data_IF_197615546292
#
_entry.id   IF_197615546292
#
_cell.length_a   1.000
_cell.length_b   1.000
_cell.length_c   1.000
_cell.angle_alpha   90.00
_cell.angle_beta   90.00
_cell.angle_gamma   90.00
#
_symmetry.space_group_name_H-M   'P 1'
#
loop_
_entity.id
_entity.type
_entity.pdbx_description
1 polymer ?
#
# COMPACT_ATOMS: atom_id res chain seq x y z
N UNK A 1 11.05 10.92 29.40
CA UNK A 1 10.18 9.67 28.94
C UNK A 1 11.91 8.94 28.94
N UNK A 2 12.01 7.84 29.28
CA UNK A 2 12.93 6.87 29.09
C UNK A 2 13.11 5.92 28.07
N UNK A 3 13.92 5.81 27.29
CA UNK A 3 13.72 4.34 26.33
C UNK A 3 13.26 3.10 27.21
N UNK A 4 13.96 3.13 28.44
CA UNK A 4 12.95 1.83 29.18
C UNK A 4 11.55 1.81 29.19
N UNK A 5 10.74 3.08 29.34
CA UNK A 5 9.30 3.20 29.83
C UNK A 5 8.70 3.07 28.13
N UNK A 6 9.82 3.55 27.03
CA UNK A 6 9.30 2.58 25.42
C UNK A 6 9.30 1.10 25.63
N UNK A 7 10.05 0.54 25.64
CA UNK A 7 10.87 -1.18 25.72
C UNK A 7 9.82 -1.67 26.51
N UNK A 8 9.41 -1.14 27.48
CA UNK A 8 8.49 -1.74 28.34
C UNK A 8 7.04 -2.13 28.02
N UNK A 9 6.71 -1.00 27.54
CA UNK A 9 5.41 -0.60 26.38
C UNK A 9 4.84 -1.65 25.19
N UNK A 10 6.22 -1.70 24.91
CA UNK A 10 6.69 -2.65 23.55
C UNK A 10 6.96 -4.27 23.89
N UNK A 11 6.94 -4.44 25.16
CA UNK A 11 7.57 -5.84 25.64
C UNK A 11 8.74 -6.24 25.66
N UNK A 12 9.69 -7.17 26.51
CA UNK A 12 10.97 -7.44 26.13
C UNK A 12 11.14 -8.93 25.56
N UNK A 13 9.82 -9.57 24.84
CA UNK A 13 9.64 -10.61 24.24
C UNK A 13 9.80 -10.44 22.86
N UNK A 14 9.20 -8.63 22.60
CA UNK A 14 9.26 -8.14 21.27
C UNK A 14 10.93 -8.09 20.43
N UNK A 15 11.80 -7.25 21.46
CA UNK A 15 12.71 -6.70 21.72
C UNK A 15 13.75 -8.03 21.30
N UNK A 16 13.93 -8.97 21.74
CA UNK A 16 14.38 -10.04 21.45
C UNK A 16 14.64 -10.65 20.38
N UNK A 17 13.56 -10.37 19.46
CA UNK A 17 13.60 -10.29 18.06
C UNK A 17 14.68 -9.25 16.92
N UNK A 18 15.13 -8.20 18.30
CA UNK A 18 16.73 -7.05 17.42
C UNK A 18 17.38 -7.52 18.54
N UNK A 19 17.49 -8.31 19.24
CA UNK A 19 19.23 -7.96 19.61
C UNK A 19 19.54 -9.52 18.89
N UNK A 20 19.64 -10.00 17.74
CA UNK A 20 20.75 -11.04 16.80
C UNK A 20 21.83 -10.59 16.88
N UNK A 21 22.81 -11.49 16.80
CA UNK A 21 24.49 -10.97 17.03
C UNK A 21 24.32 -10.92 15.43
N UNK A 22 23.82 -11.33 14.73
CA UNK A 22 24.15 -10.61 13.24
C UNK A 22 23.76 -9.22 12.75
N UNK A 23 23.17 -8.30 13.85
CA UNK A 23 22.87 -7.00 14.06
C UNK A 23 23.41 -5.96 14.73
N UNK A 24 24.59 -6.90 15.38
CA UNK A 24 25.90 -6.51 15.62
C UNK A 24 25.56 -6.25 17.39
N UNK A 25 25.27 -6.94 18.34
CA UNK A 25 24.72 -7.56 19.22
C UNK A 25 24.59 -5.52 19.92
N UNK A 26 22.91 -5.93 19.63
CA UNK A 26 22.41 -4.17 20.24
C UNK A 26 22.09 -3.83 21.56
N UNK A 27 22.47 -3.12 21.83
CA UNK A 27 21.96 -2.19 23.47
C UNK A 27 20.24 -2.42 22.94
N UNK A 28 19.50 -1.74 24.32
CA UNK A 28 17.97 -1.35 24.33
C UNK A 28 17.97 -0.16 23.35
N UNK A 29 18.77 0.51 23.34
CA UNK A 29 18.49 2.02 22.73
C UNK A 29 18.48 0.97 21.07
N UNK A 30 19.93 0.67 20.60
CA UNK A 30 19.96 0.21 19.34
C UNK A 30 18.88 -0.88 18.91
N UNK A 31 18.24 -1.99 19.45
CA UNK A 31 17.19 -2.70 18.98
C UNK A 31 15.74 -1.67 19.11
N UNK A 32 15.57 -0.71 19.42
CA UNK A 32 14.67 0.55 19.12
C UNK A 32 14.98 1.00 18.15
N UNK A 33 15.92 1.46 17.76
CA UNK A 33 16.33 2.20 16.46
C UNK A 33 15.87 1.16 15.46
N UNK A 34 16.65 -0.41 15.53
CA UNK A 34 16.17 -1.62 13.99
C UNK A 34 14.81 -1.54 14.26
N UNK A 35 14.27 -1.82 15.52
CA UNK A 35 12.65 -1.51 15.40
C UNK A 35 11.87 -0.54 15.04
N UNK A 36 12.37 0.53 14.73
CA UNK A 36 11.82 1.97 13.95
C UNK A 36 12.16 1.28 12.44
N UNK A 37 13.10 1.26 12.53
CA UNK A 37 14.01 0.86 10.44
C UNK A 37 12.61 0.12 9.97
N UNK A 38 12.51 -1.36 10.60
CA UNK A 38 11.67 -1.82 10.52
C UNK A 38 10.00 -1.90 10.47
N UNK A 39 9.63 -0.35 11.53
CA UNK A 39 8.49 0.13 11.25
C UNK A 39 8.59 0.89 9.69
N UNK A 40 9.55 1.46 9.15
CA UNK A 40 9.34 2.42 8.55
C UNK A 40 9.32 1.44 6.87
N UNK A 41 10.30 0.58 7.02
CA UNK A 41 10.32 -0.72 5.83
C UNK A 41 8.68 -1.44 5.91
N UNK A 42 8.00 -1.88 6.99
CA UNK A 42 6.46 -2.15 6.65
C UNK A 42 5.13 -0.91 5.89
N UNK A 43 6.18 0.32 6.44
CA UNK A 43 5.23 1.33 5.65
C UNK A 43 5.85 1.29 4.35
N UNK A 44 6.76 1.47 3.70
CA UNK A 44 6.73 1.23 2.76
C UNK A 44 6.71 0.13 1.18
N UNK A 45 6.20 -0.43 2.23
CA UNK A 45 5.29 -2.03 1.54
C UNK A 45 3.91 -1.67 1.22
N UNK A 46 3.15 -1.17 2.07
CA UNK A 46 1.97 -0.95 2.40
C UNK A 46 1.14 -0.71 0.93
N UNK A 47 1.56 0.39 -0.14
CA UNK A 47 1.37 0.54 -0.64
C UNK A 47 1.00 -0.54 -2.16
N UNK A 48 2.26 -1.16 -2.25
CA UNK A 48 2.71 -2.34 -3.20
C UNK A 48 1.47 -3.47 -2.79
N UNK A 49 1.30 -3.63 -1.39
CA UNK A 49 0.12 -4.47 -1.22
C UNK A 49 -1.33 -4.08 -1.38
N UNK A 50 -1.50 -3.16 -1.23
CA UNK A 50 -2.67 -2.53 -1.38
C UNK A 50 -3.27 -2.43 -2.72
N UNK A 51 -2.22 -2.45 -3.55
CA UNK A 51 -2.26 -2.15 -4.96
C UNK A 51 -2.54 -4.10 -5.55
N UNK A 52 -1.55 -4.89 -4.78
CA UNK A 52 -1.82 -6.37 -5.37
C UNK A 52 -3.18 -6.92 -5.15
N UNK A 53 -3.91 -6.38 -3.45
CA UNK A 53 -5.30 -6.89 -3.13
C UNK A 53 -6.15 -6.21 -3.80
N UNK A 54 -6.15 -4.99 -4.13
CA UNK A 54 -7.06 -4.71 -5.21
C UNK A 54 -7.47 -4.65 -6.44
N UNK A 55 -6.16 -4.72 -7.35
CA UNK A 55 -6.18 -5.62 -8.56
C UNK A 55 -6.37 -6.93 -8.34
N UNK A 56 -5.84 -8.00 -8.06
CA UNK A 56 -6.16 -9.12 -7.64
C UNK A 56 -7.92 -9.42 -7.72
N UNK A 57 -8.45 -8.86 -6.90
CA UNK A 57 -10.09 -8.85 -6.36
C UNK A 57 -10.80 -8.66 -7.65
N UNK A 58 -10.31 -7.34 -7.98
CA UNK A 58 -11.30 -6.87 -9.48
C UNK A 58 -10.95 -7.64 -10.71
N UNK A 59 -9.50 -8.53 -10.87
CA UNK A 59 -9.11 -9.19 -12.15
C UNK A 59 -10.10 -10.48 -11.85
N UNK A 60 -9.80 -10.88 -10.86
CA UNK A 60 -10.99 -12.29 -10.84
C UNK A 60 -12.35 -11.93 -11.34
N UNK A 61 -12.65 -11.22 -10.26
CA UNK A 61 -14.04 -10.82 -10.36
C UNK A 61 -14.77 -10.74 -11.64
N UNK A 62 -14.06 -9.43 -12.43
CA UNK A 62 -14.20 -8.68 -13.74
C UNK A 62 -14.15 -10.24 -14.95
N UNK A 63 -12.81 -10.83 -15.08
CA UNK A 63 -12.38 -11.53 -15.73
C UNK A 63 -13.66 -13.10 -15.38
N UNK A 64 -14.07 -13.18 -14.14
CA UNK A 64 -15.30 -14.46 -14.40
C UNK A 64 -16.55 -13.66 -15.50
N UNK A 65 -16.93 -12.55 -14.47
CA UNK A 65 -18.12 -12.30 -15.50
C UNK A 65 -18.03 -12.05 -16.62
N UNK A 66 -16.95 -11.22 -17.41
CA UNK A 66 -16.63 -11.78 -18.68
C UNK A 66 -16.46 -12.97 -19.56
N UNK A 67 -15.72 -14.18 -18.88
CA UNK A 67 -16.20 -15.71 -18.93
C UNK A 67 -17.36 -15.73 -19.18
N UNK A 68 -18.59 -15.60 -18.35
CA UNK A 68 -19.60 -15.91 -18.67
C UNK A 68 -20.62 -15.49 -19.48
N UNK A 69 -20.18 -14.08 -19.64
CA UNK A 69 -21.06 -13.40 -20.72
C UNK A 69 -20.25 -14.20 -21.85
N UNK A 70 -19.25 -14.58 -22.01
CA UNK A 70 -18.75 -14.95 -23.39
C UNK A 70 -19.65 -16.74 -23.30
N UNK A 71 -19.43 -17.34 -22.28
CA UNK A 71 -20.62 -18.61 -22.85
C UNK A 71 -21.83 -18.13 -23.40
N UNK A 72 -22.59 -17.14 -22.70
CA UNK A 72 -23.77 -16.64 -23.18
C UNK A 72 -23.76 -16.24 -24.83
N UNK A 73 -22.85 -15.92 -25.09
CA UNK A 73 -22.63 -15.09 -26.10
C UNK A 73 -22.72 -16.58 -27.41
N UNK A 74 -21.61 -17.81 -26.75
CA UNK A 74 -21.52 -18.78 -27.61
C UNK A 74 -23.07 -19.90 -27.62
N UNK A 75 -23.51 -19.83 -26.50
CA UNK A 75 -24.23 -20.61 -26.41
C UNK A 75 -25.64 -20.42 -26.74
N UNK A 76 -26.27 -19.03 -26.63
CA UNK A 76 -27.33 -18.38 -26.97
C UNK A 76 -27.50 -17.75 -28.31
N UNK A 77 -28.87 -16.90 -29.02
CA UNK A 77 -29.16 -16.27 -30.01
C UNK A 77 -29.08 -15.00 -29.53
N UNK A 78 -28.35 -13.52 -30.83
CA UNK A 78 -27.80 -12.71 -30.28
C UNK A 78 -29.22 -11.68 -29.62
N UNK A 79 -30.47 -11.77 -29.88
CA UNK A 79 -31.89 -11.44 -29.27
C UNK A 79 -32.08 -11.76 -27.70
N UNK A 80 -31.35 -13.40 -27.48
CA UNK A 80 -31.83 -13.44 -25.86
C UNK A 80 -30.53 -13.28 -25.40
N UNK A 81 -29.21 -12.63 -25.91
CA UNK A 81 -28.02 -12.43 -24.50
C UNK A 81 -28.37 -11.45 -23.50
N UNK A 82 -29.18 -10.51 -24.24
CA UNK A 82 -29.76 -9.32 -22.60
C UNK A 82 -30.21 -10.07 -21.60
N UNK A 83 -31.13 -11.00 -22.00
CA UNK A 83 -31.87 -11.71 -20.70
C UNK A 83 -31.02 -12.49 -20.05
N UNK A 84 -30.05 -13.49 -20.71
CA UNK A 84 -29.36 -14.41 -20.49
C UNK A 84 -28.02 -13.91 -19.40
N UNK A 85 -27.40 -12.78 -19.72
CA UNK A 85 -26.72 -12.30 -19.18
C UNK A 85 -27.12 -11.81 -18.15
N UNK A 86 -28.47 -11.14 -18.03
CA UNK A 86 -28.86 -10.74 -16.44
C UNK A 86 -29.03 -11.76 -15.22
N UNK A 87 -29.00 -13.07 -15.68
CA UNK A 87 -29.33 -14.49 -15.18
C UNK A 87 -27.77 -14.49 -14.85
N UNK A 88 -26.33 -14.06 -15.29
CA UNK A 88 -25.09 -14.60 -13.96
C UNK A 88 -25.02 -14.10 -12.98
N UNK A 89 -24.74 -15.19 -12.41
CA UNK A 89 -24.38 -15.11 -10.74
C UNK A 89 -23.50 -14.29 -10.21
N UNK A 90 -23.76 -12.73 -9.89
CA UNK A 90 -22.73 -11.58 -9.42
C UNK A 90 -21.64 -11.97 -8.43
N UNK A 91 -23.24 -12.50 -7.62
CA UNK A 91 -22.64 -13.48 -6.44
C UNK A 91 -21.95 -14.48 -6.41
N UNK A 92 -21.31 -15.28 -7.65
CA UNK A 92 -20.75 -16.77 -7.28
C UNK A 92 -20.37 -16.85 -6.04
N UNK A 93 -19.07 -15.97 -6.07
CA UNK A 93 -18.08 -16.21 -4.82
C UNK A 93 -18.35 -16.38 -3.52
N UNK A 94 -19.45 -15.50 -3.38
CA UNK A 94 -20.00 -15.89 -2.00
C UNK A 94 -21.34 -17.49 -2.47
N UNK A 95 -21.70 -17.37 -3.29
CA UNK A 95 -22.92 -18.63 -3.69
C UNK A 95 -22.40 -19.91 -3.35
N UNK A 96 -20.92 -19.74 -4.29
CA UNK A 96 -20.69 -21.46 -4.40
C UNK A 96 -19.79 -21.54 -2.85
N UNK A 97 -19.45 -21.24 -1.79
CA UNK A 97 -18.72 -21.52 -0.79
C UNK A 97 -19.65 -21.82 0.29
N UNK A 98 -20.15 -23.50 0.73
CA UNK A 98 -20.42 -23.44 1.74
C UNK A 98 -19.57 -23.94 3.20
N UNK A 99 -19.75 -24.01 4.56
CA UNK A 99 -19.45 -24.98 5.55
C UNK A 99 -18.94 -26.39 5.59
N UNK A 100 -19.46 -27.18 4.40
CA UNK A 100 -19.35 -28.42 4.31
C UNK A 100 -18.34 -28.77 2.64
N UNK A 101 -17.99 -27.74 1.39
CA UNK A 101 -16.91 -27.76 0.01
C UNK A 101 -15.74 -26.48 0.39
N UNK A 102 -15.81 -25.84 1.57
CA UNK A 102 -14.80 -25.00 1.88
C UNK A 102 -15.07 -24.20 3.33
N UNK A 103 -14.67 -24.48 4.24
CA UNK A 103 -15.27 -24.09 5.61
C UNK A 103 -14.41 -22.52 5.57
N UNK A 104 -12.77 -22.51 5.28
CA UNK A 104 -12.28 -21.53 5.30
C UNK A 104 -13.06 -20.32 4.66
N UNK A 105 -13.12 -20.32 3.08
CA UNK A 105 -13.74 -19.42 2.80
C UNK A 105 -15.35 -19.13 3.02
N UNK A 106 -16.14 -19.94 3.28
CA UNK A 106 -17.60 -19.69 4.03
C UNK A 106 -17.40 -18.61 5.10
N UNK A 107 -16.50 -19.42 6.32
CA UNK A 107 -16.61 -18.64 7.11
C UNK A 107 -15.88 -16.84 7.01
N UNK A 108 -14.71 -16.77 6.12
CA UNK A 108 -14.68 -15.05 6.14
C UNK A 108 -15.87 -14.46 4.86
N UNK A 109 -16.30 -15.37 3.93
CA UNK A 109 -18.16 -14.80 3.40
C UNK A 109 -18.87 -14.54 4.88
N UNK A 110 -18.74 -14.98 5.28
CA UNK A 110 -19.84 -15.48 6.88
C UNK A 110 -19.49 -14.03 7.93
N UNK A 111 -18.07 -13.91 7.56
CA UNK A 111 -17.46 -12.48 8.29
C UNK A 111 -17.74 -11.17 8.13
N UNK A 112 -17.73 -11.31 6.72
CA UNK A 112 -18.39 -10.00 5.66
C UNK A 112 -19.61 -10.01 5.73
N UNK A 113 -20.77 -10.77 5.66
CA UNK A 113 -22.25 -10.93 5.87
C UNK A 113 -22.17 -10.17 7.37
N UNK A 114 -21.25 -10.60 8.42
CA UNK A 114 -21.72 -9.78 9.95
C UNK A 114 -21.53 -8.28 9.72
N UNK A 115 -20.25 -7.88 9.13
CA UNK A 115 -19.67 -6.42 8.88
C UNK A 115 -20.46 -5.74 7.83
N UNK A 116 -21.14 -6.02 6.60
CA UNK A 116 -21.78 -5.29 6.28
C UNK A 116 -23.33 -5.25 6.58
N UNK A 117 -23.93 -6.20 7.63
CA UNK A 117 -24.76 -6.08 8.21
C UNK A 117 -24.62 -5.01 9.57
N UNK A 118 -23.69 -4.90 10.65
CA UNK A 118 -23.36 -3.85 11.12
C UNK A 118 -23.54 -2.64 10.43
N UNK A 119 -22.85 -2.70 9.38
CA UNK A 119 -22.48 -1.00 8.48
C UNK A 119 -23.63 -0.46 7.81
N UNK A 120 -25.41 -1.07 7.82
CA UNK A 120 -26.20 -1.44 7.29
C UNK A 120 -26.24 -1.28 5.96
N UNK A 121 -24.98 -1.81 5.57
CA UNK A 121 -25.31 -2.13 3.57
C UNK A 121 -25.72 -2.97 3.15
N UNK A 122 -25.96 -2.83 1.70
CA UNK A 122 -26.51 -4.41 1.45
C UNK A 122 -25.76 -5.16 1.00
N UNK A 123 -26.48 -6.70 0.83
CA UNK A 123 -25.63 -7.61 0.30
C UNK A 123 -25.06 -7.62 -1.42
N UNK A 124 -24.50 -6.56 -1.66
CA UNK A 124 -23.93 -6.83 -3.14
C UNK A 124 -22.43 -7.29 -3.12
N UNK A 125 -22.41 -7.52 -4.52
CA UNK A 125 -20.59 -8.13 -4.97
C UNK A 125 -19.83 -6.80 -4.56
N UNK A 126 -19.98 -5.82 -5.04
CA UNK A 126 -19.03 -4.88 -5.08
C UNK A 126 -18.70 -4.80 -3.27
N UNK A 127 -19.77 -4.68 -2.11
CA UNK A 127 -19.66 -4.95 -0.95
C UNK A 127 -19.21 -5.76 -0.64
N UNK A 128 -19.62 -7.11 -0.99
CA UNK A 128 -18.34 -7.98 -0.59
C UNK A 128 -17.06 -8.21 -1.00
N UNK A 129 -16.92 -7.96 -2.18
CA UNK A 129 -15.26 -7.44 -2.46
C UNK A 129 -14.70 -6.79 -1.63
N UNK A 130 -15.38 -5.67 -0.91
CA UNK A 130 -14.80 -4.97 -0.45
C UNK A 130 -14.23 -4.67 1.06
N UNK A 131 -14.95 -6.10 1.73
CA UNK A 131 -14.75 -6.99 2.67
C UNK A 131 -13.96 -7.72 2.83
N UNK A 132 -13.87 -8.73 1.48
CA UNK A 132 -13.20 -9.80 1.76
C UNK A 132 -11.40 -9.69 1.91
N UNK A 133 -10.72 -10.28 2.49
CA UNK A 133 -9.39 -9.80 2.48
C UNK A 133 -8.41 -10.73 1.10
N UNK A 134 -7.58 -9.95 1.30
CA UNK A 134 -6.28 -10.49 0.45
C UNK A 134 -6.31 -12.67 0.39
N UNK A 135 -6.47 -12.49 2.13
CA UNK A 135 -6.31 -14.01 1.67
C UNK A 135 -7.12 -14.83 1.33
N UNK A 136 -8.39 -14.67 1.10
CA UNK A 136 -9.35 -15.08 0.60
C UNK A 136 -9.41 -15.51 -1.34
N UNK A 137 -9.02 -14.01 -1.42
CA UNK A 137 -9.13 -14.09 -3.02
C UNK A 137 -7.59 -14.80 -3.42
N UNK A 138 -6.63 -14.83 -2.88
CA UNK A 138 -5.34 -15.68 -2.61
C UNK A 138 -5.94 -17.45 -2.90
N UNK A 139 -6.61 -17.81 -1.87
CA UNK A 139 -7.14 -19.12 -1.78
C UNK A 139 -7.93 -19.45 -3.22
N UNK A 140 -8.69 -18.46 -4.01
CA UNK A 140 -9.08 -18.97 -5.14
C UNK A 140 -8.25 -18.99 -6.17
N UNK A 141 -6.87 -18.86 -6.36
CA UNK A 141 -5.50 -18.71 -7.01
C UNK A 141 -4.71 -20.37 -6.84
N UNK A 142 -5.70 -21.37 -7.12
CA UNK A 142 -4.71 -22.56 -6.30
C UNK A 142 -5.43 -23.85 -7.09
N UNK A 143 -4.40 -24.46 -7.75
CA UNK A 143 -4.96 -26.33 -8.02
C UNK A 143 -6.28 -26.75 -7.83
N UNK A 144 -6.59 -26.46 -6.82
CA UNK A 144 -7.88 -27.03 -6.46
C UNK A 144 -9.33 -26.52 -7.32
N UNK A 145 -8.94 -25.33 -8.01
CA UNK A 145 -10.15 -24.62 -9.03
C UNK A 145 -10.01 -25.41 -10.26
N UNK A 146 -8.87 -25.63 -10.53
CA UNK A 146 -8.30 -26.09 -12.09
C UNK A 146 -9.29 -26.87 -12.57
N UNK A 147 -9.67 -27.15 -13.43
CA UNK A 147 -10.33 -27.85 -14.36
C UNK A 147 -10.28 -29.48 -14.35
N UNK A 148 -8.84 -29.66 -14.00
CA UNK A 148 -8.59 -30.87 -13.85
C UNK A 148 -8.98 -31.92 -12.65
N UNK A 149 -8.94 -31.13 -11.32
CA UNK A 149 -9.71 -31.53 -10.21
C UNK A 149 -11.07 -31.59 -10.12
N UNK A 150 -11.88 -31.36 -10.91
CA UNK A 150 -13.48 -31.75 -10.47
C UNK A 150 -13.98 -30.85 -9.42
N UNK A 151 -13.54 -29.40 -9.45
CA UNK A 151 -14.09 -28.88 -8.37
C UNK A 151 -15.20 -28.15 -8.87
N UNK A 152 -16.40 -28.08 -7.56
CA UNK A 152 -17.22 -27.40 -7.63
C UNK A 152 -17.30 -26.23 -8.30
N UNK A 153 -16.01 -25.37 -8.56
CA UNK A 153 -15.87 -24.48 -9.15
C UNK A 153 -14.59 -24.70 -9.85
N UNK A 154 -14.92 -24.21 -11.24
CA UNK A 154 -13.60 -24.10 -11.95
C UNK A 154 -13.00 -22.35 -12.71
N UNK A 155 -11.95 -22.34 -11.85
CA UNK A 155 -11.62 -20.88 -12.78
C UNK A 155 -10.51 -20.66 -13.39
N UNK A 156 -9.86 -21.75 -13.88
CA UNK A 156 -8.46 -21.84 -14.31
C UNK A 156 -8.61 -23.60 -15.32
N UNK A 157 -8.22 -23.26 -16.24
CA UNK A 157 -7.38 -22.19 -16.75
C UNK A 157 -7.79 -21.10 -17.47
N UNK A 158 -8.96 -21.01 -17.65
CA UNK A 158 -10.25 -20.44 -18.31
C UNK A 158 -9.85 -18.68 -17.69
N UNK A 159 -10.00 -18.47 -16.33
CA UNK A 159 -9.89 -16.84 -16.17
C UNK A 159 -8.32 -16.30 -16.33
N UNK A 160 -6.86 -17.51 -16.56
CA UNK A 160 -5.62 -17.02 -16.43
C UNK A 160 -5.51 -16.03 -16.95
N UNK A 161 -5.55 -15.82 -18.58
CA UNK A 161 -5.29 -15.13 -19.73
C UNK A 161 -5.68 -13.99 -19.39
N UNK A 162 -6.68 -13.26 -18.47
CA UNK A 162 -7.35 -12.39 -17.90
C UNK A 162 -6.60 -11.69 -16.90
N UNK A 163 -6.71 -12.94 -15.81
CA UNK A 163 -5.88 -12.01 -14.51
C UNK A 163 -4.96 -11.86 -14.55
N UNK A 164 -3.77 -12.98 -15.25
CA UNK A 164 -2.76 -12.52 -14.91
C UNK A 164 -1.82 -12.45 -16.35
N UNK A 165 -2.51 -11.78 -17.27
CA UNK A 165 -1.87 -11.80 -18.87
C UNK A 165 -0.71 -11.85 -19.33
N UNK A 166 0.58 -11.34 -17.85
CA UNK A 166 2.14 -10.99 -17.99
C UNK A 166 2.63 -11.63 -17.43
N UNK A 167 1.63 -12.93 -16.90
CA UNK A 167 2.70 -14.24 -15.92
C UNK A 167 2.97 -15.06 -17.10
N UNK A 168 4.29 -14.74 -17.36
CA UNK A 168 5.29 -15.70 -18.27
C UNK A 168 6.41 -15.91 -17.16
N UNK A 169 7.23 -16.99 -17.88
CA UNK A 169 8.27 -17.62 -17.23
C UNK A 169 9.38 -16.97 -18.23
N UNK A 170 10.38 -16.32 -17.88
CA UNK A 170 11.12 -15.16 -18.15
C UNK A 170 12.53 -16.21 -19.05
N UNK A 171 12.28 -16.92 -19.24
CA UNK A 171 13.15 -18.00 -20.48
C UNK A 171 12.52 -18.61 -21.34
N UNK A 172 11.11 -19.37 -21.24
CA UNK A 172 10.99 -19.59 -22.06
C UNK A 172 9.70 -19.30 -23.18
N UNK A 173 9.43 -17.94 -21.98
CA UNK A 173 7.96 -17.04 -23.01
C UNK A 173 6.86 -17.69 -22.37
N UNK A 174 6.64 -18.96 -21.71
CA UNK A 174 5.73 -19.50 -21.74
C UNK A 174 4.97 -19.24 -20.70
N UNK A 175 3.29 -19.21 -20.49
CA UNK A 175 2.54 -18.70 -19.59
C UNK A 175 2.69 -19.71 -17.88
N UNK A 176 3.11 -19.43 -16.84
CA UNK A 176 2.96 -19.59 -15.86
C UNK A 176 2.19 -20.48 -15.25
N UNK A 177 2.27 -21.46 -14.87
CA UNK A 177 1.16 -22.41 -14.19
C UNK A 177 0.32 -21.56 -12.73
N UNK A 178 -0.56 -22.16 -12.89
CA UNK A 178 -1.32 -21.24 -11.57
C UNK A 178 -0.55 -21.84 -10.73
N UNK A 179 -0.28 -22.74 -10.44
CA UNK A 179 0.18 -23.50 -9.15
C UNK A 179 1.53 -22.80 -8.99
N UNK A 180 2.35 -22.08 -9.35
CA UNK A 180 3.56 -21.16 -9.36
C UNK A 180 3.22 -19.99 -8.86
N UNK A 181 1.82 -19.24 -9.88
CA UNK A 181 1.40 -18.01 -9.60
C UNK A 181 0.58 -17.65 -8.27
N UNK A 182 -0.30 -19.56 -7.61
CA UNK A 182 -0.94 -19.22 -6.30
C UNK A 182 0.44 -19.62 -5.13
N UNK A 183 1.70 -19.94 -5.53
CA UNK A 183 2.37 -19.98 -4.62
C UNK A 183 3.17 -19.18 -4.35
N UNK A 184 3.50 -17.76 -5.13
CA UNK A 184 4.02 -16.42 -5.09
C UNK A 184 2.79 -15.29 -4.47
N UNK A 185 1.61 -15.26 -4.48
CA UNK A 185 0.89 -15.12 -3.90
C UNK A 185 0.64 -15.59 -2.48
N UNK A 186 0.42 -16.71 -1.88
CA UNK A 186 0.64 -17.13 -0.42
C UNK A 186 1.61 -16.88 -0.08
N UNK A 187 3.41 -16.46 -0.51
CA UNK A 187 4.10 -16.10 -0.33
C UNK A 187 3.86 -14.44 0.54
N UNK A 188 3.58 -13.71 -0.69
CA UNK A 188 3.14 -12.13 -0.50
C UNK A 188 1.93 -12.21 0.62
N UNK A 189 1.20 -13.19 0.73
CA UNK A 189 0.13 -13.19 1.58
C UNK A 189 0.49 -13.35 3.25
N UNK A 190 1.49 -14.26 3.10
CA UNK A 190 2.38 -14.82 4.22
C UNK A 190 3.11 -12.81 4.78
N UNK A 191 3.98 -12.69 3.99
CA UNK A 191 4.37 -11.02 3.79
C UNK A 191 2.95 -10.32 4.69
N UNK A 192 2.08 -9.95 3.73
CA UNK A 192 1.03 -8.80 4.35
C UNK A 192 0.66 -9.42 6.02
N UNK A 193 0.49 -10.90 6.35
CA UNK A 193 0.20 -10.94 8.01
C UNK A 193 1.50 -10.72 8.60
N UNK A 194 2.61 -10.86 7.83
CA UNK A 194 3.45 -10.37 8.99
C UNK A 194 3.72 -9.26 9.48
N UNK A 195 3.64 -8.11 8.32
CA UNK A 195 3.10 -6.64 8.83
C UNK A 195 1.71 -6.38 9.75
N UNK A 196 0.41 -7.08 9.18
CA UNK A 196 -0.36 -6.83 10.06
C UNK A 196 -0.05 -7.37 11.35
N UNK A 197 0.96 -8.51 11.57
CA UNK A 197 1.41 -8.93 12.68
C UNK A 197 2.44 -8.34 13.84
N UNK A 198 2.88 -7.16 13.00
CA UNK A 198 4.47 -6.04 13.23
C UNK A 198 5.56 -7.04 13.61
N UNK A 199 5.60 -8.13 12.63
CA UNK A 199 6.61 -8.93 12.59
C UNK A 199 7.79 -8.31 11.56
N UNK A 200 9.13 -8.63 12.49
CA UNK A 200 9.81 -8.36 11.38
C UNK A 200 10.02 -9.24 9.70
N UNK A 201 10.05 -7.85 8.88
CA UNK A 201 10.81 -8.40 7.09
C UNK A 201 11.29 -9.15 6.60
N UNK A 202 12.36 -8.75 7.68
CA UNK A 202 14.12 -9.11 7.68
C UNK A 202 14.34 -10.60 8.08
N UNK A 203 13.49 -11.17 9.07
CA UNK A 203 13.81 -12.44 9.57
C UNK A 203 13.98 -13.64 8.33
N UNK A 204 15.25 -13.94 8.81
CA UNK A 204 16.41 -15.06 7.81
C UNK A 204 16.96 -15.93 8.57
N UNK A 205 16.01 -17.26 8.65
CA UNK A 205 17.29 -18.20 9.34
C UNK A 205 18.53 -18.23 8.88
N UNK A 206 18.44 -18.38 7.47
CA UNK A 206 19.98 -18.90 6.75
C UNK A 206 20.41 -17.49 6.36
N UNK A 207 20.27 -16.20 7.23
CA UNK A 207 21.35 -15.33 7.13
C UNK A 207 22.68 -15.29 7.88
N UNK A 208 23.87 -14.87 7.46
CA UNK A 208 25.09 -15.17 7.99
C UNK A 208 26.00 -13.91 8.05
N UNK A 209 25.26 -13.05 7.26
CA UNK A 209 25.58 -11.17 7.51
C UNK A 209 24.06 -10.32 7.12
N UNK A 210 24.82 -9.34 7.54
CA UNK A 210 23.53 -8.05 7.59
C UNK A 210 23.30 -8.09 5.97
N UNK A 211 23.84 -8.16 4.83
CA UNK A 211 23.38 -8.26 3.92
C UNK A 211 22.52 -9.26 3.40
N UNK A 212 21.88 -10.28 4.09
CA UNK A 212 21.11 -11.26 3.65
C UNK A 212 20.11 -10.60 4.36
N UNK A 213 19.95 -9.92 4.86
CA UNK A 213 19.04 -9.83 5.82
C UNK A 213 18.22 -8.86 4.65
N UNK A 214 18.74 -7.88 4.77
CA UNK A 214 18.40 -6.55 3.28
C UNK A 214 18.00 -7.24 2.36
N UNK A 215 18.63 -8.08 1.33
CA UNK A 215 18.37 -8.98 0.43
C UNK A 215 17.27 -9.51 0.56
N UNK A 216 16.70 -9.85 1.23
CA UNK A 216 15.52 -10.81 1.85
C UNK A 216 14.37 -10.07 2.06
N UNK A 217 14.51 -8.55 2.07
CA UNK A 217 13.60 -7.35 2.02
C UNK A 217 13.25 -6.74 0.93
N UNK A 218 14.54 -6.81 -0.04
CA UNK A 218 14.74 -6.79 -1.28
C UNK A 218 13.63 -7.38 -2.12
N UNK A 219 14.22 -8.45 -1.96
CA UNK A 219 13.18 -10.14 -2.62
C UNK A 219 12.12 -9.89 -2.51
N UNK A 220 11.29 -9.26 -1.22
CA UNK A 220 9.81 -9.70 -0.79
C UNK A 220 9.36 -8.81 -1.28
N UNK A 221 9.79 -7.55 -1.90
CA UNK A 221 8.99 -5.88 -2.25
C UNK A 221 9.40 -6.29 -3.77
N UNK A 222 10.44 -6.79 -4.37
CA UNK A 222 10.65 -7.36 -5.80
C UNK A 222 9.00 -8.37 -5.96
N UNK A 223 9.05 -9.57 -5.14
CA UNK A 223 7.68 -10.16 -5.66
C UNK A 223 6.28 -9.75 -5.35
N UNK A 224 6.26 -8.34 -4.62
CA UNK A 224 5.17 -7.83 -5.11
C UNK A 224 5.07 -6.90 -6.43
N UNK A 225 6.49 -6.41 -6.97
CA UNK A 225 6.36 -5.56 -7.74
C UNK A 225 6.37 -6.64 -8.96
N UNK A 226 6.64 -7.90 -8.98
CA UNK A 226 5.95 -8.66 -10.03
C UNK A 226 5.03 -9.29 -10.31
N UNK A 227 4.32 -9.23 -8.91
CA UNK A 227 2.45 -10.06 -9.09
C UNK A 227 2.04 -8.53 -9.68
N UNK A 228 2.33 -7.39 -9.43
CA UNK A 228 1.61 -6.34 -9.94
C UNK A 228 1.71 -6.13 -11.35
N UNK A 229 3.10 -6.67 -11.76
CA UNK A 229 3.21 -6.65 -13.39
C UNK A 229 2.45 -7.59 -13.70
N UNK A 230 2.17 -8.80 -13.57
CA UNK A 230 1.47 -9.84 -14.04
C UNK A 230 -0.13 -9.79 -14.28
N UNK A 231 -0.51 -9.19 -13.26
CA UNK A 231 -2.09 -8.13 -13.20
C UNK A 231 -2.07 -7.14 -14.31
N UNK A 232 -1.24 -5.99 -13.80
CA UNK A 232 -1.35 -5.15 -14.80
C UNK A 232 -0.05 -4.30 -14.66
N UNK A 233 0.70 -3.97 -15.56
CA UNK A 233 2.18 -3.25 -15.09
C UNK A 233 1.77 -2.05 -15.22
N UNK A 234 0.52 -1.16 -15.90
CA UNK A 234 0.27 0.21 -15.85
C UNK A 234 0.03 0.22 -14.04
N UNK A 235 -0.32 -0.09 -13.34
CA UNK A 235 -0.23 -0.20 -12.24
C UNK A 235 1.29 -0.11 -10.84
N UNK A 236 2.04 -0.30 -11.92
CA UNK A 236 3.53 0.04 -11.23
C UNK A 236 3.76 1.54 -11.39
N UNK A 237 3.25 2.28 -12.24
CA UNK A 237 3.30 3.86 -12.42
C UNK A 237 2.65 4.52 -10.90
N UNK A 238 2.09 3.54 -10.42
CA UNK A 238 1.39 3.94 -8.84
C UNK A 238 2.15 4.53 -7.98
N UNK A 239 3.38 3.31 -7.89
CA UNK A 239 4.21 3.13 -6.75
C UNK A 239 5.09 4.17 -7.27
N UNK A 240 5.28 4.38 -8.31
CA UNK A 240 6.55 5.88 -8.90
C UNK A 240 5.81 7.08 -8.64
N UNK A 241 4.70 7.47 -8.72
CA UNK A 241 4.26 8.83 -8.38
C UNK A 241 4.33 8.86 -6.96
N UNK A 242 4.23 7.97 -6.40
CA UNK A 242 4.03 8.46 -4.65
C UNK A 242 5.52 7.98 -4.36
N UNK A 243 6.48 7.81 -5.11
CA UNK A 243 7.98 7.35 -4.48
C UNK A 243 8.00 6.31 -3.86
N UNK A 244 7.29 5.40 -3.72
CA UNK A 244 7.30 3.77 -3.23
C UNK A 244 8.45 3.27 -3.37
N UNK A 245 8.99 3.47 -4.84
CA UNK A 245 10.23 1.95 -4.63
C UNK A 245 11.83 2.78 -4.71
N UNK A 246 11.56 4.30 -4.39
CA UNK A 246 12.53 5.58 -3.72
C UNK A 246 12.81 5.25 -2.58
N UNK A 247 11.98 5.23 -1.76
CA UNK A 247 11.75 5.31 -0.59
C UNK A 247 12.26 3.76 0.32
N UNK A 248 11.29 3.01 -0.54
CA UNK A 248 11.78 0.95 -0.31
C UNK A 248 13.36 1.45 -0.71
N UNK A 249 13.82 1.85 -1.56
CA UNK A 249 15.29 1.59 -2.31
C UNK A 249 16.57 2.08 -0.68
N UNK A 250 15.53 3.23 -0.36
CA UNK A 250 16.83 4.24 0.20
C UNK A 250 16.80 3.18 1.96
N UNK A 251 15.94 2.25 2.01
CA UNK A 251 15.41 1.83 3.42
C UNK A 251 16.11 0.64 3.76
N UNK A 252 16.63 0.03 2.21
CA UNK A 252 17.02 -1.66 1.97
C UNK A 252 18.67 -1.17 1.71
N UNK A 253 19.56 -0.10 2.98
CA UNK A 253 20.63 -0.21 2.95
C UNK A 253 21.43 -0.32 3.96
N UNK A 254 22.86 -0.55 4.22
CA UNK A 254 23.33 -0.52 5.38
C UNK A 254 23.55 0.48 6.26
N UNK A 255 23.61 1.63 5.17
CA UNK A 255 23.51 3.11 5.98
C UNK A 255 22.39 3.67 6.51
N UNK A 256 20.82 3.04 6.13
CA UNK A 256 19.97 3.34 6.24
C UNK A 256 19.73 2.23 8.20
N UNK A 257 20.05 1.11 7.78
CA UNK A 257 20.00 0.16 9.11
C UNK A 257 21.09 1.02 10.05
N UNK A 258 21.80 1.41 9.89
CA UNK A 258 22.99 1.64 10.91
C UNK A 258 22.58 3.19 11.44
N UNK A 259 22.03 4.17 10.63
CA UNK A 259 21.16 5.37 10.95
C UNK A 259 20.25 5.18 11.73
N UNK A 260 19.65 4.10 12.11
CA UNK A 260 18.47 3.67 12.60
C UNK A 260 18.64 3.38 13.85
N UNK A 261 19.65 2.49 13.72
CA UNK A 261 20.41 2.05 14.76
C UNK A 261 21.09 2.90 15.88
N UNK A 262 21.02 3.78 15.41
CA UNK A 262 21.45 5.28 16.35
C UNK A 262 20.89 6.10 16.86
N UNK A 263 19.45 6.32 16.19
CA UNK A 263 19.10 7.13 16.26
C UNK A 263 18.28 7.43 17.50
N UNK A 264 18.11 6.18 18.29
CA UNK A 264 17.47 6.77 19.57
C UNK A 264 18.63 7.74 20.80
N UNK A 265 19.86 7.52 20.69
CA UNK A 265 20.92 8.43 20.77
C UNK A 265 20.56 9.71 20.75
N UNK A 266 20.36 10.00 19.08
CA UNK A 266 20.16 11.37 18.98
C UNK A 266 19.34 11.90 18.97
N UNK A 267 18.13 11.14 19.88
CA UNK A 267 16.88 11.94 20.11
C UNK A 267 16.67 12.73 20.81
N UNK A 268 16.46 13.63 20.78
CA UNK A 268 16.06 15.01 22.29
C UNK A 268 15.25 14.80 23.47
N UNK A 269 15.24 14.88 24.41
CA UNK A 269 13.87 14.53 25.59
C UNK A 269 12.94 15.09 24.71
N UNK A 270 12.21 13.97 24.54
CA UNK A 270 10.69 14.40 23.82
C UNK A 270 9.98 14.45 24.84
N UNK A 271 9.55 16.07 25.40
CA UNK A 271 8.16 16.56 26.01
C UNK A 271 7.02 15.52 25.51
N UNK A 272 6.56 14.71 26.78
CA UNK A 272 5.27 14.29 26.53
C UNK A 272 4.15 15.33 26.81
N UNK A 273 3.37 14.75 25.13
CA UNK A 273 2.48 15.39 24.61
C UNK A 273 1.04 16.09 26.20
N UNK A 274 1.21 16.73 26.72
CA UNK A 274 0.00 16.93 27.97
C UNK A 274 -1.53 16.77 26.92
N UNK A 275 -1.58 17.51 26.26
CA UNK A 275 -2.69 17.58 25.10
C UNK A 275 -2.81 16.73 24.14
N UNK A 276 -3.12 15.42 24.20
CA UNK A 276 -3.32 14.31 23.12
C UNK A 276 -4.44 14.86 22.14
N UNK A 277 -5.69 15.04 22.26
CA UNK A 277 -6.52 15.67 21.48
C UNK A 277 -6.38 16.84 20.32
N UNK A 278 -5.38 17.47 20.76
CA UNK A 278 -5.27 18.80 19.86
C UNK A 278 -4.30 17.87 18.57
N UNK A 279 -4.78 17.33 17.92
CA UNK A 279 -4.45 16.31 16.78
C UNK A 279 -3.50 17.23 15.37
N UNK A 280 -2.79 16.92 14.72
CA UNK A 280 -2.16 17.25 13.54
C UNK A 280 -2.16 18.63 13.29
N UNK A 281 -1.37 19.59 13.54
CA UNK A 281 -1.95 21.02 12.80
C UNK A 281 -1.47 20.58 11.88
N UNK A 282 -2.66 20.97 11.50
CA UNK A 282 -3.29 21.57 10.09
C UNK A 282 -2.12 22.81 9.87
N UNK A 283 -1.35 22.97 8.75
CA UNK A 283 -1.04 24.46 8.45
C UNK A 283 -2.55 25.05 7.90
N UNK A 284 -2.71 26.00 8.27
CA UNK A 284 -3.57 26.90 7.26
C UNK A 284 -3.18 27.55 6.03
N UNK A 285 -4.01 27.21 5.16
CA UNK A 285 -4.09 27.09 3.55
C UNK A 285 -4.15 28.71 3.87
N UNK A 286 -3.67 29.66 2.80
CA UNK A 286 -4.18 31.19 2.67
C UNK A 286 -4.05 31.07 1.19
N UNK A 287 -5.58 31.72 0.44
CA UNK A 287 -5.19 32.26 -0.53
C UNK A 287 -5.01 33.60 -0.80
N UNK A 288 -4.43 34.09 -1.91
CA UNK A 288 -4.45 35.46 -1.75
C UNK A 288 -3.25 35.74 -3.53
N UNK A 289 -2.94 37.37 -3.31
CA UNK A 289 -2.69 37.68 -5.05
C UNK A 289 -1.18 38.09 -4.86
N UNK A 290 -0.72 37.39 -6.13
CA UNK A 290 1.08 38.25 -6.11
C UNK A 290 0.73 39.79 -6.41
N UNK A 291 1.17 40.43 -5.16
CA UNK A 291 1.45 42.19 -5.79
C UNK A 291 2.74 42.87 -5.95
N UNK A 292 3.47 42.03 -5.81
CA UNK A 292 4.57 42.38 -6.62
C UNK A 292 5.60 41.13 -6.83
N UNK A 293 6.59 41.23 -7.69
CA UNK A 293 7.65 39.69 -8.24
C UNK A 293 8.78 40.25 -8.54
N UNK A 294 9.81 39.66 -8.09
CA UNK A 294 10.87 39.84 -7.92
C UNK A 294 11.76 38.81 -9.29
N UNK A 295 13.43 38.82 -9.86
CA UNK A 295 13.65 37.23 -9.75
C UNK A 295 14.28 36.28 -8.53
N UNK A 296 14.01 36.66 -8.12
CA UNK A 296 13.86 36.11 -6.67
C UNK A 296 13.06 35.87 -5.81
N UNK A 297 11.92 36.42 -5.69
CA UNK A 297 11.22 36.62 -4.78
C UNK A 297 9.78 37.35 -5.00
N UNK A 298 8.02 37.19 -3.99
CA UNK A 298 7.42 37.20 -4.32
C UNK A 298 6.82 37.93 -3.29
N UNK A 299 5.81 39.26 -3.30
CA UNK A 299 5.47 39.73 -2.28
C UNK A 299 3.48 39.10 -2.46
N UNK A 300 2.86 39.00 -1.69
CA UNK A 300 1.19 38.08 -1.61
C UNK A 300 0.77 38.65 -0.84
N UNK A 301 -0.42 39.64 -1.06
CA UNK A 301 -1.34 39.78 -0.24
C UNK A 301 -2.86 39.21 0.18
N UNK A 302 -2.67 38.57 1.25
CA UNK A 302 -3.99 37.59 1.95
C UNK A 302 -5.44 38.10 1.53
N UNK A 303 -5.85 36.86 0.95
CA UNK A 303 -7.51 37.35 0.64
C UNK A 303 -8.15 37.21 2.24
N UNK A 304 -7.54 36.47 3.24
CA UNK A 304 -8.39 36.20 4.53
C UNK A 304 -8.11 37.76 5.63
N UNK A 305 -6.94 38.05 5.39
CA UNK A 305 -6.60 39.19 6.41
C UNK A 305 -5.55 40.29 5.68
N UNK A 306 -5.80 40.57 4.13
CA UNK A 306 -4.94 41.84 4.01
C UNK A 306 -3.88 41.61 4.25
N UNK A 307 -2.97 41.13 4.73
CA UNK A 307 -1.67 40.79 5.34
C UNK A 307 -0.59 40.41 4.23
N UNK A 308 0.43 40.81 3.99
CA UNK A 308 1.74 41.17 3.36
C UNK A 308 2.11 39.68 3.50
N UNK A 309 2.90 38.15 2.51
CA UNK A 309 3.74 37.61 2.75
C UNK A 309 4.57 37.41 1.63
N UNK A 310 6.07 37.57 2.15
CA UNK A 310 6.69 37.21 1.52
C UNK A 310 7.44 35.22 1.13
N UNK A 311 7.61 35.15 -0.30
CA UNK A 311 7.38 34.18 -0.76
C UNK A 311 8.76 34.22 -1.83
N UNK A 312 9.72 33.10 -1.19
CA UNK A 312 11.01 32.94 -2.21
C UNK A 312 10.97 32.31 -3.27
N UNK A 313 11.29 31.98 -4.30
CA UNK A 313 11.97 30.81 -5.71
C UNK A 313 11.34 30.08 -5.03
N UNK A 314 12.03 28.93 -4.00
CA UNK A 314 12.59 27.86 -3.79
C UNK A 314 10.91 27.42 -2.79
N UNK A 315 10.04 28.10 -2.30
CA UNK A 315 8.65 28.14 -1.86
C UNK A 315 7.88 27.87 -3.37
N UNK A 316 8.31 28.09 -4.02
CA UNK A 316 7.14 28.04 -5.32
C UNK A 316 7.39 27.40 -6.25
N UNK A 317 5.61 26.40 -6.41
CA UNK A 317 5.83 25.26 -7.71
C UNK A 317 6.47 25.87 -8.99
N UNK A 318 7.50 25.02 -9.55
CA UNK A 318 7.65 25.35 -10.51
C UNK A 318 8.62 26.46 -11.00
N UNK A 319 9.20 27.24 -9.51
CA UNK A 319 9.92 28.40 -9.74
C UNK A 319 9.25 29.53 -10.19
N UNK A 320 9.67 30.85 -9.63
CA UNK A 320 9.16 32.35 -10.05
C UNK A 320 8.89 32.15 -11.35
N UNK A 321 9.45 31.84 -12.52
CA UNK A 321 9.78 32.17 -13.36
C UNK A 321 8.15 31.66 -13.87
N UNK A 322 7.27 30.90 -13.68
CA UNK A 322 6.13 30.62 -13.51
C UNK A 322 5.03 31.13 -13.37
N UNK A 323 5.12 32.14 -12.42
CA UNK A 323 4.54 32.73 -11.74
C UNK A 323 4.61 34.68 -12.33
N UNK A 324 3.02 35.23 -12.32
CA UNK A 324 3.03 36.81 -13.08
C UNK A 324 2.33 37.71 -11.78
N UNK A 325 2.69 39.10 -11.65
CA UNK A 325 1.73 39.73 -11.19
C UNK A 325 0.06 39.25 -11.51
N UNK A 326 -0.21 39.87 -10.16
CA UNK A 326 -1.81 39.68 -10.02
C UNK A 326 -2.10 37.92 -10.37
N UNK A 327 -1.62 37.35 -10.16
CA UNK A 327 -1.57 35.43 -10.39
C UNK A 327 -2.24 35.47 -8.89
N UNK A 328 -3.33 34.95 -8.84
CA UNK A 328 -3.82 34.03 -7.61
C UNK A 328 -3.33 32.67 -7.30
N UNK A 329 -3.25 32.81 -6.17
CA UNK A 329 -1.69 31.80 -5.20
C UNK A 329 -2.77 31.05 -3.94
N UNK A 330 -2.53 29.67 -3.52
CA UNK A 330 -2.27 29.26 -2.59
C UNK A 330 -1.27 28.95 -1.79
N UNK A 331 -0.95 28.80 -0.51
CA UNK A 331 0.34 28.57 0.25
C UNK A 331 -0.34 29.30 1.92
N UNK A 332 1.11 28.10 2.34
CA UNK A 332 1.23 28.24 4.33
C UNK A 332 1.72 29.21 4.36
N UNK A 333 1.08 29.74 5.18
CA UNK A 333 1.67 31.21 5.91
C UNK A 333 2.94 30.51 7.03
N UNK A 334 4.11 31.17 7.32
CA UNK A 334 4.61 30.48 8.34
C UNK A 334 5.11 32.14 9.18
N UNK A 335 5.43 32.20 10.57
CA UNK A 335 5.38 33.25 11.28
C UNK A 335 6.97 33.68 10.71
N UNK A 336 7.71 35.02 11.13
CA UNK A 336 9.32 35.35 10.36
C UNK A 336 9.39 36.54 11.32
N UNK A 337 10.59 36.81 12.01
CA UNK A 337 10.55 37.74 12.32
C UNK A 337 11.06 39.19 11.50
N UNK A 338 11.20 39.19 10.09
CA UNK A 338 11.25 40.10 9.26
C UNK A 338 9.96 40.76 9.44
N UNK A 339 10.22 41.95 8.08
CA UNK A 339 9.08 42.77 8.12
C UNK A 339 7.64 42.09 7.39
N UNK A 340 7.79 41.23 6.97
CA UNK A 340 6.93 40.16 6.36
C UNK A 340 6.73 38.82 7.04
N UNK A 341 5.81 37.89 7.12
CA UNK A 341 5.78 36.79 7.44
C UNK A 341 6.21 35.82 6.34
N UNK A 342 6.57 34.84 6.30
CA UNK A 342 6.63 33.74 4.53
C UNK A 342 5.37 33.66 4.87
N UNK A 343 5.72 33.08 3.27
CA UNK A 343 4.87 31.88 2.03
C UNK A 343 5.81 30.93 2.02
N UNK A 344 5.16 29.69 2.20
CA UNK A 344 5.57 28.39 1.73
C UNK A 344 4.67 27.61 0.70
N UNK A 345 5.42 26.80 0.47
CA UNK A 345 4.60 25.55 -1.15
C UNK A 345 3.26 26.39 -1.55
N UNK A 346 3.99 27.46 -2.46
CA UNK A 346 3.02 28.48 -3.13
C UNK A 346 3.10 27.62 -4.34
N UNK A 347 1.67 28.07 -4.98
CA UNK A 347 0.79 27.02 -5.81
C UNK A 347 -0.04 28.28 -6.69
N UNK A 348 -0.26 28.23 -7.83
CA UNK A 348 -1.00 28.88 -8.67
C UNK A 348 -2.15 28.22 -8.66
N UNK A 349 -3.27 29.21 -8.56
CA UNK A 349 -4.87 28.18 -8.72
C UNK A 349 -5.46 28.59 -9.97
#
# INVERSE_FOLDING_TARGET
MTIQAITESLSTARFSTYQLPILGGASPEQCLGIYLWNKQLASAFLPALQIIEISLRNAIYQSWIAHEEEQVELNFQPHDWVTEKAKIDKLWFVNTFTRQNNFIAWSNIQTAVKQLNYENKPLTAENFISKLTLGFWVSLVQKDFDVQKNSYLTLWPHLRHRVFPNAVDSTSGSPLSINSIGNELKDINKIRNRLSHHEPLWRNKKAYQVEDIINKVIEHYERCLKVIYWINPSNLKLLDIIESNTRMSDLCSLHALWKNKQLPAGIPTLQVRKDWSKGVKINPEHTGEIINITAANVLIKSDKNQAIFYGADRAMQGGINTFALNDKVRFTPEASSAKYPNAKNIMKL
#
